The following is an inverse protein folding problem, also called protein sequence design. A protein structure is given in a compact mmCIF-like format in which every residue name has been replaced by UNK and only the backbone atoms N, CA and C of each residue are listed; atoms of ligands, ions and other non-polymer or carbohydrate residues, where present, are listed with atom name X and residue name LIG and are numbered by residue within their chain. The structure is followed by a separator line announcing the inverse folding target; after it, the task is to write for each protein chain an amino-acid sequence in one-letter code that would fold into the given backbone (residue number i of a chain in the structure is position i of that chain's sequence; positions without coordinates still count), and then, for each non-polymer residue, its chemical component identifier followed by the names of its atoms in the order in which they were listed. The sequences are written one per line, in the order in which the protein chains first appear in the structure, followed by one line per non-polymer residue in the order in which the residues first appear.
data_IF_089137135880
#
_entry.id   IF_089137135880
#
_cell.length_a   1.000
_cell.length_b   1.000
_cell.length_c   1.000
_cell.angle_alpha   90.00
_cell.angle_beta   90.00
_cell.angle_gamma   90.00
#
_symmetry.space_group_name_H-M   'P 1'
#
loop_
_entity.id
_entity.type
_entity.pdbx_description
1 polymer ?
#
# COMPACT_ATOMS: atom_id res chain seq x y z
N UNK A 1 7.47 -9.52 -14.80
CA UNK A 1 6.89 -10.31 -13.97
C UNK A 1 6.98 -9.67 -13.18
N UNK A 2 5.62 -9.17 -12.36
CA UNK A 2 4.95 -8.17 -10.92
C UNK A 2 5.85 -9.49 -9.92
N UNK A 3 6.84 -8.74 -8.57
CA UNK A 3 6.93 -9.70 -7.81
C UNK A 3 6.15 -10.54 -7.16
N UNK A 4 5.83 -11.54 -6.75
CA UNK A 4 5.19 -12.63 -5.80
C UNK A 4 5.21 -12.05 -4.62
N UNK A 5 4.33 -11.60 -3.89
CA UNK A 5 3.76 -11.05 -2.80
C UNK A 5 3.29 -11.77 -1.97
N UNK A 6 3.72 -12.74 -0.91
CA UNK A 6 2.68 -13.78 -0.49
C UNK A 6 1.66 -12.58 0.89
N UNK A 7 0.36 -13.22 0.76
CA UNK A 7 -0.31 -12.26 2.16
C UNK A 7 -0.13 -13.08 3.44
N UNK A 8 -0.22 -12.60 4.65
CA UNK A 8 0.06 -13.15 5.63
C UNK A 8 -0.59 -14.07 5.80
N UNK A 9 -0.40 -15.34 6.71
CA UNK A 9 -1.25 -16.74 6.31
C UNK A 9 -2.62 -16.29 7.18
N UNK A 10 -2.66 -15.88 8.36
CA UNK A 10 -3.73 -15.82 9.00
C UNK A 10 -5.15 -15.17 7.86
N UNK A 11 -4.53 -14.36 6.95
CA UNK A 11 -5.62 -13.68 6.24
C UNK A 11 -6.11 -14.48 4.68
N UNK A 12 -5.04 -15.78 4.69
CA UNK A 12 -5.64 -16.67 3.63
C UNK A 12 -6.86 -16.77 3.23
N UNK A 13 -7.62 -16.74 1.94
CA UNK A 13 -8.52 -17.15 1.79
C UNK A 13 -9.83 -16.74 2.12
N UNK A 14 -9.64 -15.35 2.83
CA UNK A 14 -10.61 -14.19 3.66
C UNK A 14 -10.84 -13.87 2.77
N UNK A 15 -11.85 -12.71 3.59
CA UNK A 15 -13.00 -11.35 2.78
C UNK A 15 -12.43 -10.41 3.67
N UNK A 16 -12.76 -9.05 3.12
CA UNK A 16 -13.06 -7.84 3.50
C UNK A 16 -14.42 -7.95 3.36
N UNK A 17 -14.75 -7.25 4.63
CA UNK A 17 -16.54 -7.06 4.54
C UNK A 17 -16.63 -5.82 4.71
N UNK A 18 -17.38 -4.94 4.29
CA UNK A 18 -17.76 -3.57 4.69
C UNK A 18 -19.01 -3.38 5.28
N UNK A 19 -19.05 -3.17 6.66
CA UNK A 19 -20.38 -3.25 7.31
C UNK A 19 -20.82 -1.82 7.45
N UNK A 20 -22.07 -1.61 6.76
CA UNK A 20 -22.50 -0.36 6.47
C UNK A 20 -23.26 -0.13 7.78
N UNK A 21 -23.30 1.59 8.36
CA UNK A 21 -24.31 1.53 9.43
C UNK A 21 -25.47 1.35 9.92
N UNK A 22 -26.00 1.46 8.11
CA UNK A 22 -27.53 1.14 8.24
C UNK A 22 -27.71 0.14 7.72
N UNK A 23 -28.29 -0.67 9.65
CA UNK A 23 -28.23 -2.26 9.47
C UNK A 23 -29.56 -2.84 8.56
N UNK A 24 -30.09 -2.07 7.96
CA UNK A 24 -30.86 -2.50 6.60
C UNK A 24 -30.51 -2.77 5.33
N UNK A 25 -28.74 -2.63 5.08
CA UNK A 25 -28.01 -2.84 4.26
C UNK A 25 -27.34 -3.94 4.18
N UNK A 26 -27.55 -4.31 3.19
CA UNK A 26 -26.48 -5.68 3.12
C UNK A 26 -24.49 -5.26 3.01
N UNK A 27 -23.94 -5.96 3.53
CA UNK A 27 -22.47 -5.98 4.20
C UNK A 27 -22.05 -6.18 2.58
N UNK A 28 -21.30 -5.13 2.20
CA UNK A 28 -20.04 -5.01 0.83
C UNK A 28 -18.71 -6.50 1.31
N UNK A 29 -18.62 -7.43 0.16
CA UNK A 29 -17.79 -8.33 0.62
C UNK A 29 -16.84 -8.48 -0.46
N UNK A 30 -15.73 -8.40 -0.48
CA UNK A 30 -14.52 -8.55 -1.23
C UNK A 30 -13.19 -10.03 -1.00
N UNK A 31 -13.08 -10.43 -1.92
CA UNK A 31 -11.97 -11.69 -1.50
C UNK A 31 -10.69 -10.99 -1.08
N UNK A 32 -10.41 -11.35 -0.12
CA UNK A 32 -8.84 -10.86 0.55
C UNK A 32 -8.05 -10.93 -0.33
N UNK A 33 -8.32 -11.63 -1.22
CA UNK A 33 -6.61 -11.91 -2.23
C UNK A 33 -7.12 -10.65 -3.26
N UNK A 34 -8.30 -10.02 -4.06
CA UNK A 34 -8.18 -8.89 -5.16
C UNK A 34 -8.18 -7.65 -4.48
N UNK A 35 -8.46 -7.29 -3.07
CA UNK A 35 -8.14 -6.40 -2.09
C UNK A 35 -6.47 -6.00 -1.85
N UNK A 36 -6.00 -7.59 -1.29
CA UNK A 36 -4.36 -6.97 -1.59
C UNK A 36 -3.53 -7.25 -2.76
N UNK A 37 -4.21 -7.04 -3.77
CA UNK A 37 -3.56 -7.15 -5.24
C UNK A 37 -3.76 -5.87 -5.23
N UNK A 38 -4.99 -5.13 -5.09
CA UNK A 38 -5.21 -3.79 -5.14
C UNK A 38 -3.96 -2.85 -4.44
N UNK A 39 -3.65 -3.11 -2.68
CA UNK A 39 -2.34 -3.05 -2.25
C UNK A 39 -1.37 -3.36 -3.02
N UNK A 40 -0.80 -4.25 -3.28
CA UNK A 40 0.50 -4.44 -3.88
C UNK A 40 0.72 -3.33 -5.39
N UNK A 41 -0.36 -3.71 -5.86
CA UNK A 41 -0.53 -2.57 -7.22
C UNK A 41 -0.17 -1.27 -7.10
N UNK A 42 -0.95 -0.45 -5.84
CA UNK A 42 -0.50 0.96 -5.36
C UNK A 42 1.05 1.16 -4.80
N UNK A 43 1.73 0.05 -4.31
CA UNK A 43 3.00 -0.22 -3.34
C UNK A 43 3.70 0.04 -4.70
N UNK A 44 3.24 -0.90 -6.10
CA UNK A 44 4.36 -1.02 -7.32
C UNK A 44 3.88 0.39 -8.21
N UNK A 45 3.41 1.13 -8.05
CA UNK A 45 3.15 1.89 -8.73
C UNK A 45 3.68 3.44 -7.88
N UNK A 46 3.66 3.49 -6.83
CA UNK A 46 4.53 3.95 -6.08
C UNK A 46 5.97 4.26 -6.12
N UNK A 47 6.56 3.07 -6.02
CA UNK A 47 8.13 2.62 -6.35
C UNK A 47 8.51 3.03 -7.70
N UNK A 48 7.84 3.03 -8.94
CA UNK A 48 8.13 3.39 -9.93
C UNK A 48 8.03 4.72 -10.33
N UNK A 49 7.13 5.17 -9.40
CA UNK A 49 7.18 6.92 -9.34
C UNK A 49 8.27 7.54 -8.69
N UNK A 50 8.95 7.24 -7.67
CA UNK A 50 9.95 7.39 -7.15
C UNK A 50 11.37 7.31 -7.75
N UNK A 51 11.35 5.93 -8.46
CA UNK A 51 12.28 5.78 -9.74
C UNK A 51 12.05 6.49 -11.04
N UNK A 52 11.35 7.15 -11.22
CA UNK A 52 10.91 8.84 -12.04
C UNK A 52 11.64 9.67 -11.72
N UNK A 53 10.97 9.87 -10.44
CA UNK A 53 11.69 11.11 -9.66
C UNK A 53 13.19 11.18 -9.09
N UNK A 54 13.60 9.90 -9.15
CA UNK A 54 15.20 10.02 -9.11
C UNK A 54 16.30 10.42 -10.37
N UNK A 55 15.40 9.73 -11.46
CA UNK A 55 16.16 9.45 -12.68
C UNK A 55 15.56 10.82 -13.86
N UNK A 56 14.76 12.13 -12.75
CA UNK A 56 14.30 13.00 -13.67
C UNK A 56 15.40 14.27 -13.66
N UNK A 57 14.34 14.93 -14.48
CA UNK A 57 16.10 16.59 -14.31
C UNK A 57 15.56 17.63 -13.41
N UNK A 58 14.91 17.41 -12.65
CA UNK A 58 14.29 18.17 -11.11
C UNK A 58 15.65 18.70 -10.75
N UNK A 59 15.64 19.60 -10.13
CA UNK A 59 16.39 20.16 -9.25
C UNK A 59 16.72 19.44 -7.68
N UNK A 60 17.59 19.43 -7.09
CA UNK A 60 17.84 18.52 -5.96
C UNK A 60 16.65 19.19 -4.97
N UNK A 61 16.49 20.11 -4.61
CA UNK A 61 15.05 20.61 -3.96
C UNK A 61 14.04 20.00 -4.00
N UNK A 62 13.50 20.56 -5.75
CA UNK A 62 12.19 19.53 -6.20
C UNK A 62 12.25 17.88 -6.02
N UNK A 63 13.33 17.46 -6.19
CA UNK A 63 13.67 15.65 -5.51
C UNK A 63 12.98 15.60 -4.21
N UNK A 64 13.80 16.37 -3.27
CA UNK A 64 13.33 16.07 -2.03
C UNK A 64 12.55 16.07 -1.45
N UNK A 65 11.21 17.47 -2.19
CA UNK A 65 10.19 17.83 -1.53
C UNK A 65 9.06 16.70 -2.30
N UNK A 66 9.54 15.89 -3.80
CA UNK A 66 8.32 14.74 -4.22
C UNK A 66 9.04 13.44 -3.19
N UNK A 67 10.05 13.09 -3.02
CA UNK A 67 10.64 12.01 -2.09
C UNK A 67 9.48 12.30 -0.79
N UNK A 68 9.34 13.38 0.09
CA UNK A 68 8.96 13.48 1.37
C UNK A 68 7.22 13.29 1.01
N UNK A 69 6.63 13.76 -0.08
CA UNK A 69 5.41 13.53 -0.31
C UNK A 69 5.25 11.73 -0.51
N UNK A 70 5.79 11.11 -1.17
CA UNK A 70 5.85 9.71 -1.05
C UNK A 70 6.22 9.35 -0.16
N UNK A 71 6.66 9.85 0.81
CA UNK A 71 7.54 8.68 2.36
C UNK A 71 6.05 9.10 3.27
N UNK A 72 5.49 10.41 2.56
CA UNK A 72 4.27 10.61 3.43
C UNK A 72 3.09 9.55 3.24
N UNK A 73 2.96 9.11 1.38
CA UNK A 73 1.65 8.83 1.63
C UNK A 73 2.39 6.98 2.04
N UNK A 74 3.53 6.68 1.62
CA UNK A 74 3.94 5.49 2.55
C UNK A 74 3.19 5.37 3.81
N UNK A 75 3.67 6.34 4.39
CA UNK A 75 3.06 6.38 6.01
C UNK A 75 1.41 6.22 6.02
N UNK A 76 0.47 6.74 5.24
CA UNK A 76 -0.72 6.82 5.31
C UNK A 76 -1.39 5.22 4.77
N UNK A 77 -0.26 4.64 4.39
CA UNK A 77 -0.71 2.82 3.84
C UNK A 77 -0.68 1.64 4.80
N UNK A 78 0.07 2.35 6.13
CA UNK A 78 1.08 1.57 7.13
C UNK A 78 0.18 0.65 7.69
N UNK A 79 -0.63 1.15 7.66
CA UNK A 79 -2.66 0.36 8.18
C UNK A 79 -2.52 -1.16 7.74
N UNK A 80 -2.09 -1.20 6.33
CA UNK A 80 -2.75 -2.37 5.70
C UNK A 80 -1.02 -3.17 5.96
N UNK A 81 -0.33 -2.98 6.49
CA UNK A 81 0.98 -3.79 6.60
C UNK A 81 0.51 -4.90 7.00
N UNK A 82 -0.71 -5.11 7.82
CA UNK A 82 -0.92 -6.68 8.45
C UNK A 82 -1.50 -7.32 7.63
N UNK A 83 -1.49 -7.11 6.20
CA UNK A 83 -2.17 -7.93 5.26
C UNK A 83 -0.33 -8.13 4.41
N UNK A 84 0.76 -7.79 4.99
CA UNK A 84 2.01 -8.54 4.38
C UNK A 84 2.64 -9.73 4.95
N UNK A 85 2.93 -10.95 4.56
CA UNK A 85 4.08 -12.00 5.25
C UNK A 85 5.13 -11.88 5.65
N UNK A 86 5.55 -10.62 4.77
CA UNK A 86 7.07 -10.49 5.09
C UNK A 86 7.01 -8.83 5.03
N UNK A 87 7.85 -8.39 6.53
CA UNK A 87 8.57 -7.15 6.89
C UNK A 87 9.17 -6.36 5.75
N UNK A 88 9.45 -6.90 4.42
CA UNK A 88 10.44 -6.18 3.40
C UNK A 88 9.53 -5.63 2.45
N UNK A 89 8.34 -6.29 2.58
CA UNK A 89 7.21 -5.78 1.66
C UNK A 89 6.14 -4.34 2.52
N UNK A 90 6.79 -4.23 3.54
CA UNK A 90 5.52 -3.18 4.64
C UNK A 90 5.89 -1.71 3.78
N UNK A 91 5.10 -1.00 3.79
CA UNK A 91 4.76 0.20 3.64
C UNK A 91 5.35 1.23 4.54
N UNK A 92 6.51 2.05 4.87
CA UNK A 92 7.03 2.78 5.55
C UNK A 92 7.30 3.92 5.76
N UNK A 93 6.77 4.75 5.93
CA UNK A 93 6.57 6.18 6.49
C UNK A 93 7.82 7.37 6.94
N UNK A 94 7.55 8.07 7.20
CA UNK A 94 8.45 9.13 8.06
C UNK A 94 7.93 8.26 9.81
N UNK A 95 9.14 8.04 10.24
CA UNK A 95 9.52 7.37 11.58
C UNK A 95 8.96 8.73 12.33
N UNK A 96 8.03 8.70 13.24
CA UNK A 96 7.44 9.68 14.17
C UNK A 96 9.11 9.80 15.52
N UNK A 97 9.84 10.26 15.27
CA UNK A 97 10.32 10.39 16.85
C UNK A 97 9.47 11.01 17.95
#
# INVERSE_FOLDING_TARGET
MSEIVPIADKYKGGKLILEPADASMKPYELPIDKFFHKIIMVRDRLRVMEQRINASDLDEQGKIDLQQYITRIYGSLTSFNILFKSKAHNFVGQRSK
#
